data_IF_820378050221
#
_entry.id   IF_820378050221
#
_cell.length_a   1.000
_cell.length_b   1.000
_cell.length_c   1.000
_cell.angle_alpha   90.00
_cell.angle_beta   90.00
_cell.angle_gamma   90.00
#
_symmetry.space_group_name_H-M   'P 1'
#
loop_
_entity.id
_entity.type
_entity.pdbx_description
1 polymer ?
#
# COMPACT_ATOMS: atom_id res chain seq x y z
N UNK A 1 17.07 8.57 -12.53
CA UNK A 1 15.98 9.18 -13.23
C UNK A 1 14.98 8.91 -12.25
N UNK A 2 14.43 9.76 -11.83
CA UNK A 2 13.41 9.72 -10.38
C UNK A 2 12.22 10.12 -11.17
N UNK A 3 11.41 9.61 -11.23
CA UNK A 3 9.96 10.29 -12.23
C UNK A 3 8.41 10.59 -10.96
N UNK A 4 9.09 12.26 -11.07
CA UNK A 4 7.59 12.30 -9.80
C UNK A 4 6.13 12.03 -10.65
N UNK A 5 5.91 10.44 -10.40
CA UNK A 5 4.27 10.52 -10.37
C UNK A 5 3.36 11.63 -10.03
N UNK A 6 2.55 11.54 -10.60
CA UNK A 6 1.46 12.74 -10.10
C UNK A 6 0.36 11.44 -9.57
N UNK A 7 -0.03 11.50 -8.59
CA UNK A 7 -1.11 10.47 -7.81
C UNK A 7 -1.93 9.67 -9.03
N UNK A 8 -2.56 10.16 -9.77
CA UNK A 8 -3.34 9.80 -10.47
C UNK A 8 -2.32 8.70 -11.78
N UNK A 9 -1.35 9.24 -11.96
CA UNK A 9 -0.35 8.61 -13.03
C UNK A 9 0.12 7.45 -11.90
N UNK A 10 0.55 7.21 -10.73
CA UNK A 10 1.04 6.44 -9.98
C UNK A 10 -0.15 5.28 -9.34
N UNK A 11 -1.31 5.42 -9.28
CA UNK A 11 -2.06 4.85 -9.30
C UNK A 11 -2.78 4.13 -10.71
N UNK A 12 -2.71 4.83 -12.18
CA UNK A 12 -2.54 4.36 -13.24
C UNK A 12 -1.79 2.74 -13.39
N UNK A 13 -0.21 3.87 -13.05
CA UNK A 13 0.78 2.49 -13.05
C UNK A 13 0.23 1.40 -12.15
N UNK A 14 -0.16 1.21 -11.27
CA UNK A 14 -0.41 -0.27 -10.41
C UNK A 14 -1.12 -1.17 -11.54
N UNK A 15 -2.15 -0.64 -12.32
CA UNK A 15 -2.23 -1.68 -13.15
C UNK A 15 -1.41 -2.40 -14.27
N UNK A 16 -0.29 -2.09 -14.10
CA UNK A 16 0.76 -2.67 -15.19
C UNK A 16 1.89 -3.48 -14.10
N UNK A 17 2.35 -2.86 -13.18
CA UNK A 17 3.03 -3.20 -12.37
C UNK A 17 3.83 -3.84 -11.73
N UNK A 18 4.52 -4.73 -11.22
CA UNK A 18 4.71 -5.48 -10.41
C UNK A 18 4.83 -5.10 -8.82
N UNK A 19 4.13 -5.71 -7.75
CA UNK A 19 4.50 -5.59 -6.98
C UNK A 19 5.87 -4.71 -6.01
N UNK A 20 6.92 -5.57 -6.21
CA UNK A 20 8.04 -4.77 -6.28
C UNK A 20 8.56 -3.51 -7.05
N UNK A 21 7.98 -3.19 -8.20
CA UNK A 21 8.60 -1.99 -8.84
C UNK A 21 7.85 -0.77 -8.30
N UNK A 22 6.27 -0.94 -7.90
CA UNK A 22 5.50 0.01 -6.96
C UNK A 22 6.33 0.12 -5.90
N UNK A 23 6.54 -0.95 -5.59
CA UNK A 23 7.19 -0.97 -3.46
C UNK A 23 8.94 0.53 -3.60
N UNK A 24 9.05 0.36 -4.93
CA UNK A 24 10.49 0.81 -5.44
C UNK A 24 10.23 2.31 -5.61
N UNK A 25 9.16 2.59 -6.36
CA UNK A 25 8.46 3.73 -6.79
C UNK A 25 8.59 4.55 -5.55
N UNK A 26 7.53 3.88 -4.48
CA UNK A 26 6.77 4.57 -3.68
C UNK A 26 7.64 4.96 -2.63
N UNK A 27 8.87 3.93 -2.37
CA UNK A 27 9.96 4.33 -1.53
C UNK A 27 11.18 5.31 -2.08
N UNK A 28 10.86 5.58 -3.30
CA UNK A 28 11.75 6.33 -3.87
C UNK A 28 13.37 5.36 -3.95
N UNK A 29 13.16 4.36 -4.34
CA UNK A 29 14.24 3.65 -4.53
C UNK A 29 14.82 3.13 -2.87
N UNK A 30 14.57 3.85 -2.00
CA UNK A 30 15.12 3.29 -0.54
C UNK A 30 14.37 2.17 0.18
N UNK A 31 14.37 1.25 -0.52
CA UNK A 31 13.55 -0.11 0.16
C UNK A 31 14.23 -0.44 1.29
N UNK A 32 13.71 -0.84 2.33
CA UNK A 32 14.62 -1.28 3.86
C UNK A 32 13.80 -2.30 3.66
N UNK A 33 14.76 -3.71 4.34
CA UNK A 33 14.65 -5.43 4.86
C UNK A 33 13.60 -5.40 5.57
N UNK A 34 12.67 -4.47 6.13
CA UNK A 34 11.68 -4.60 6.84
C UNK A 34 10.15 -4.13 5.35
N UNK A 35 10.42 -3.23 4.70
CA UNK A 35 9.28 -3.30 3.61
C UNK A 35 9.44 -4.55 2.64
N UNK A 36 10.77 -5.00 2.54
CA UNK A 36 10.61 -6.59 1.42
C UNK A 36 9.75 -7.68 2.33
N UNK A 37 9.88 -7.24 3.54
CA UNK A 37 9.34 -8.44 4.68
C UNK A 37 7.89 -8.88 4.32
N UNK A 38 7.23 -7.12 4.79
CA UNK A 38 6.23 -6.95 5.10
C UNK A 38 5.50 -7.71 3.46
N UNK A 39 6.38 -7.06 1.86
CA UNK A 39 6.00 -7.76 0.56
C UNK A 39 5.66 -8.62 0.82
N UNK A 40 6.64 -9.54 0.78
CA UNK A 40 6.72 -11.09 0.58
C UNK A 40 5.24 -12.08 1.96
N UNK A 41 5.22 -10.83 2.71
CA UNK A 41 4.03 -12.06 3.77
C UNK A 41 2.81 -11.81 2.80
N UNK A 42 2.78 -10.32 2.47
CA UNK A 42 1.57 -10.20 1.74
C UNK A 42 1.04 -10.84 0.26
N UNK A 43 2.46 -10.63 -0.27
CA UNK A 43 2.80 -11.73 -1.88
C UNK A 43 2.17 -13.14 -1.36
N UNK A 44 2.56 -13.80 -0.07
CA UNK A 44 2.70 -15.24 -0.06
C UNK A 44 1.09 -15.53 0.66
N UNK A 45 -0.01 -14.42 0.34
CA UNK A 45 -1.47 -14.77 0.38
C UNK A 45 -2.11 -15.02 -0.51
N UNK A 46 -1.60 -14.56 -1.64
CA UNK A 46 -2.42 -14.18 -2.93
C UNK A 46 -4.08 -14.07 -3.23
N UNK A 47 -4.67 -14.09 -2.49
CA UNK A 47 -5.92 -13.89 -2.48
C UNK A 47 -6.55 -12.48 -3.22
N UNK A 48 -6.02 -11.41 -3.10
CA UNK A 48 -6.05 -10.24 -3.98
C UNK A 48 -5.06 -10.22 -5.42
N UNK A 49 -6.00 -9.39 -6.43
CA UNK A 49 -5.17 -9.94 -7.69
C UNK A 49 -4.20 -8.52 -7.45
N UNK A 50 -2.88 -8.77 -8.53
CA UNK A 50 -1.91 -8.20 -8.30
C UNK A 50 -2.01 -6.50 -8.39
N UNK A 51 -3.03 -5.93 -9.19
CA UNK A 51 -3.08 -4.21 -9.46
C UNK A 51 -4.03 -4.08 -8.14
N UNK A 52 -4.73 -4.95 -7.14
CA UNK A 52 -5.43 -4.12 -6.15
C UNK A 52 -3.85 -4.26 -5.09
N UNK A 53 -3.54 -5.10 -5.19
CA UNK A 53 -2.28 -5.49 -3.82
C UNK A 53 -1.09 -3.91 -4.26
N UNK A 54 -1.12 -3.61 -5.97
CA UNK A 54 -0.34 -2.28 -6.44
C UNK A 54 -0.71 -1.38 -5.62
N UNK A 55 -2.27 -0.88 -5.39
CA UNK A 55 -3.19 0.29 -5.41
C UNK A 55 -2.51 0.46 -3.52
N UNK A 56 -3.06 -0.69 -2.85
CA UNK A 56 -2.98 -1.00 -1.71
C UNK A 56 -1.50 -0.82 -0.74
N UNK A 57 -0.47 -0.56 -1.45
CA UNK A 57 0.87 -0.60 -1.42
C UNK A 57 1.42 1.04 -1.52
N UNK A 58 0.90 1.66 -2.75
CA UNK A 58 0.80 3.44 -2.82
C UNK A 58 -0.03 3.59 -1.44
N UNK A 59 -1.05 3.41 -1.28
CA UNK A 59 -1.83 3.47 -0.16
C UNK A 59 -1.06 3.78 1.37
N UNK A 60 -1.10 2.65 1.58
CA UNK A 60 0.01 2.63 2.40
C UNK A 60 1.67 3.32 2.75
N UNK A 61 2.21 3.11 1.39
CA UNK A 61 3.47 3.86 1.72
C UNK A 61 3.79 4.85 1.85
N UNK A 62 2.55 6.09 1.20
CA UNK A 62 2.18 7.37 0.90
C UNK A 62 2.23 7.93 2.79
N UNK A 63 1.01 7.11 3.38
CA UNK A 63 0.86 7.47 4.79
C UNK A 63 2.10 7.28 5.62
N UNK A 64 2.53 6.54 5.16
CA UNK A 64 4.07 5.98 6.46
C UNK A 64 5.10 6.46 5.55
N UNK A 65 5.33 7.40 4.48
CA UNK A 65 5.88 7.58 3.96
C UNK A 65 7.30 8.49 5.25
N UNK A 66 8.68 7.98 5.42
CA UNK A 66 9.05 8.02 6.32
C UNK A 66 9.16 8.02 7.79
N UNK A 67 7.53 7.49 8.11
CA UNK A 67 7.62 6.89 9.35
C UNK A 67 8.09 5.65 9.72
N UNK A 68 7.70 5.69 10.99
CA UNK A 68 8.07 3.60 11.25
C UNK A 68 6.85 3.07 11.74
N UNK A 69 6.32 1.84 10.94
CA UNK A 69 5.55 1.23 10.79
C UNK A 69 5.14 -0.21 11.69
N UNK A 70 4.43 -0.83 12.24
CA UNK A 70 4.22 -2.49 12.42
C UNK A 70 4.52 -2.89 11.34
N UNK A 71 5.04 -3.90 11.55
CA UNK A 71 5.75 -5.27 10.36
C UNK A 71 4.02 -5.63 9.59
N UNK A 72 3.52 -5.94 10.52
CA UNK A 72 2.19 -6.59 10.61
C UNK A 72 0.42 -5.22 9.87
N UNK A 73 1.61 -4.04 10.40
CA UNK A 73 0.56 -3.09 9.26
C UNK A 73 -0.26 -3.07 8.00
N UNK A 74 0.86 -3.60 7.71
CA UNK A 74 0.47 -3.93 5.57
C UNK A 74 -0.39 -5.17 5.41
N UNK A 75 -0.46 -6.07 6.22
CA UNK A 75 -0.86 -7.68 6.85
C UNK A 75 -2.33 -6.68 6.96
N UNK A 76 -2.67 -6.51 7.99
CA UNK A 76 -3.85 -5.71 8.34
C UNK A 76 -4.51 -5.08 7.40
N UNK A 77 -3.97 -4.05 6.78
CA UNK A 77 -4.45 -3.41 5.52
C UNK A 77 -5.42 -4.38 4.72
N UNK A 78 -4.33 -5.14 4.39
CA UNK A 78 -4.50 -6.21 3.60
C UNK A 78 -5.72 -7.46 4.08
N UNK A 79 -5.57 -7.72 5.03
CA UNK A 79 -7.02 -8.37 5.65
C UNK A 79 -8.32 -7.56 5.55
N UNK A 80 -8.31 -6.30 5.46
CA UNK A 80 -9.45 -5.22 5.74
C UNK A 80 -10.12 -5.12 4.61
N UNK A 81 -8.75 -5.15 3.57
CA UNK A 81 -9.32 -5.07 1.78
C UNK A 81 -10.14 -6.28 1.53
N UNK A 82 -9.18 -7.70 1.74
CA UNK A 82 -10.33 -8.81 1.52
C UNK A 82 -11.44 -9.39 1.91
N UNK A 83 -11.59 -8.67 3.35
CA UNK A 83 -12.58 -8.59 3.88
C UNK A 83 -13.57 -7.64 3.36
N UNK A 84 -13.47 -6.91 2.88
CA UNK A 84 -14.33 -6.02 2.44
C UNK A 84 -14.57 -6.29 0.58
N UNK A 85 -13.86 -7.40 -0.06
CA UNK A 85 -14.25 -7.86 -0.83
C UNK A 85 -13.54 -7.20 -2.26
N UNK A 86 -12.69 -6.33 -2.18
CA UNK A 86 -11.72 -5.25 -2.72
C UNK A 86 -11.15 -6.03 -3.70
N UNK A 87 -11.83 -6.37 -5.09
CA UNK A 87 -11.46 -7.09 -6.59
C UNK A 87 -10.88 -6.44 -7.64
N UNK A 88 -11.20 -5.43 -7.80
CA UNK A 88 -11.11 -4.63 -8.88
C UNK A 88 -10.18 -3.52 -8.83
N UNK A 89 -9.13 -2.68 -9.36
CA UNK A 89 -8.78 -1.47 -9.19
C UNK A 89 -9.91 -0.11 -8.97
N UNK A 90 -11.11 -0.33 -9.39
CA UNK A 90 -11.85 0.66 -9.03
C UNK A 90 -12.16 0.50 -7.58
N UNK A 91 -12.65 -0.59 -7.04
CA UNK A 91 -12.55 -1.16 -5.36
C UNK A 91 -11.63 -0.22 -4.55
N UNK A 92 -10.21 -0.73 -5.15
CA UNK A 92 -9.29 -0.23 -4.86
C UNK A 92 -8.76 1.15 -4.47
N UNK A 93 -9.13 1.96 -5.32
CA UNK A 93 -9.22 3.19 -5.80
C UNK A 93 -10.31 3.61 -4.38
N UNK A 94 -11.38 3.59 -4.66
CA UNK A 94 -11.98 3.94 -3.63
C UNK A 94 -11.97 3.74 -2.47
N UNK A 95 -11.19 2.64 -2.10
CA UNK A 95 -10.68 2.37 -0.33
C UNK A 95 -9.54 3.27 0.10
N UNK A 96 -8.98 3.92 -0.73
CA UNK A 96 -8.14 5.07 -0.89
C UNK A 96 -8.61 5.87 0.10
N UNK A 97 -9.76 6.33 0.23
CA UNK A 97 -10.29 7.31 0.50
C UNK A 97 -10.68 7.20 1.87
N UNK A 98 -10.41 5.92 2.93
CA UNK A 98 -10.50 5.65 3.91
C UNK A 98 -9.80 6.08 4.31
N UNK A 99 -9.62 6.43 5.90
CA UNK A 99 -8.47 6.98 6.81
C UNK A 99 -7.39 5.59 7.41
N UNK A 100 -6.28 5.30 6.91
CA UNK A 100 -5.62 3.99 6.91
C UNK A 100 -5.60 4.19 8.55
N UNK A 101 -5.53 4.95 9.66
CA UNK A 101 -5.36 4.60 10.80
C UNK A 101 -6.98 4.18 11.44
N UNK A 102 -7.93 4.53 11.02
CA UNK A 102 -9.01 3.38 11.45
C UNK A 102 -9.02 2.32 11.04
N UNK A 103 -8.17 1.87 9.84
CA UNK A 103 -8.21 0.28 9.73
C UNK A 103 -7.42 -0.57 10.71
N UNK A 104 -6.26 0.77 11.00
CA UNK A 104 -5.39 0.17 11.84
C UNK A 104 -5.71 0.33 13.08
N UNK A 105 -7.14 0.23 13.34
CA UNK A 105 -7.21 1.26 14.87
C UNK A 105 -6.44 1.72 15.61
N UNK A 106 -5.50 2.51 15.31
CA UNK A 106 -4.14 3.33 15.57
C UNK A 106 -5.15 5.11 15.63
N UNK A 107 -5.04 5.31 17.42
CA UNK A 107 -5.02 6.85 17.21
C UNK A 107 -4.21 7.76 16.46
N UNK A 108 -5.05 8.83 15.69
CA UNK A 108 -4.15 9.56 15.31
C UNK A 108 -3.67 10.58 16.41
N UNK A 109 -2.37 10.46 16.48
CA UNK A 109 -1.47 11.37 17.74
C UNK A 109 -1.83 12.93 16.63
N UNK A 110 -2.70 13.63 17.95
CA UNK A 110 -2.65 14.76 17.30
C UNK A 110 -1.23 15.63 17.57
N UNK A 111 -0.78 16.31 16.75
CA UNK A 111 0.40 16.81 16.38
C UNK A 111 0.58 17.51 17.69
N UNK A 112 1.45 17.92 18.44
CA UNK A 112 1.61 18.82 19.86
C UNK A 112 2.86 19.50 19.40
#
# INVERSE_FOLDING_TARGET
MGTNLNEQSLIEYCKYATPTEVLRTVTKGKVRGLDLLALRIVMARNKLPIEVVNVMLVYFFKHFANMVYDRNDLLKVYDYWLKHNVRTHSDAEKMTDIDICSILKKVTQPDS
#
